data_IF_763544081944
#
_entry.id   IF_763544081944
#
_cell.length_a   1.000
_cell.length_b   1.000
_cell.length_c   1.000
_cell.angle_alpha   90.00
_cell.angle_beta   90.00
_cell.angle_gamma   90.00
#
_symmetry.space_group_name_H-M   'P 1'
#
loop_
_entity.id
_entity.type
_entity.pdbx_description
1 polymer ?
#
# COMPACT_ATOMS: atom_id res chain seq x y z
N UNK A 1 -103.71 -35.81 -0.56
CA UNK A 1 -103.66 -36.73 -0.08
C UNK A 1 -102.28 -37.31 -1.09
N UNK A 2 -101.07 -37.45 0.08
CA UNK A 2 -100.19 -38.45 -0.24
C UNK A 2 -99.23 -38.30 -1.78
N UNK A 3 -98.37 -38.23 -1.66
CA UNK A 3 -96.67 -38.23 -0.64
C UNK A 3 -96.02 -38.05 -1.67
N UNK A 4 -94.50 -37.72 -0.83
CA UNK A 4 -93.02 -37.94 -1.16
C UNK A 4 -92.16 -38.42 -1.95
N UNK A 5 -91.24 -38.29 -2.65
CA UNK A 5 -89.52 -37.78 -2.11
C UNK A 5 -88.85 -37.83 -2.78
N UNK A 6 -87.93 -37.00 -3.22
CA UNK A 6 -86.31 -36.74 -2.71
C UNK A 6 -85.59 -35.84 -3.41
N UNK A 7 -85.06 -35.04 -3.05
CA UNK A 7 -83.65 -34.65 -2.76
C UNK A 7 -82.54 -34.97 -3.73
N UNK A 8 -81.37 -34.29 -4.24
CA UNK A 8 -80.39 -33.70 -4.60
C UNK A 8 -80.00 -32.16 -4.76
N UNK A 9 -79.13 -31.66 -3.81
CA UNK A 9 -78.84 -30.84 -3.87
C UNK A 9 -77.64 -30.17 -4.74
N UNK A 10 -77.30 -29.61 -5.80
CA UNK A 10 -76.12 -29.09 -6.00
C UNK A 10 -75.11 -28.41 -5.66
N UNK A 11 -73.99 -28.36 -5.33
CA UNK A 11 -72.81 -28.00 -4.41
C UNK A 11 -72.43 -27.03 -5.56
N UNK A 12 -72.67 -25.60 -5.74
CA UNK A 12 -71.69 -25.03 -6.28
C UNK A 12 -70.26 -24.55 -5.74
N UNK A 13 -68.93 -24.88 -6.28
CA UNK A 13 -67.83 -24.50 -5.93
C UNK A 13 -67.67 -23.12 -6.91
N UNK A 14 -67.15 -22.15 -5.43
CA UNK A 14 -66.43 -21.16 -6.12
C UNK A 14 -64.91 -20.67 -5.79
N UNK A 15 -64.26 -21.09 -6.97
CA UNK A 15 -62.70 -20.64 -7.10
C UNK A 15 -62.59 -19.20 -6.93
N UNK A 16 -62.15 -18.78 -5.47
CA UNK A 16 -61.83 -17.73 -5.43
C UNK A 16 -60.25 -17.92 -5.91
N UNK A 17 -59.64 -17.13 -6.55
CA UNK A 17 -58.22 -16.72 -7.23
C UNK A 17 -57.52 -15.92 -6.31
N UNK A 18 -56.53 -15.85 -5.90
CA UNK A 18 -55.57 -15.02 -5.15
C UNK A 18 -54.64 -14.80 -6.22
N UNK A 19 -54.97 -12.94 -6.61
CA UNK A 19 -53.58 -12.56 -7.34
C UNK A 19 -52.60 -12.48 -5.82
N UNK A 20 -51.91 -13.12 -6.10
CA UNK A 20 -50.42 -12.56 -5.31
C UNK A 20 -49.91 -12.02 -6.64
N UNK A 21 -49.97 -10.68 -6.18
CA UNK A 21 -48.94 -9.30 -6.54
C UNK A 21 -47.48 -9.02 -5.79
N UNK A 22 -47.04 -10.36 -5.96
CA UNK A 22 -44.76 -10.13 -5.98
C UNK A 22 -44.49 -8.63 -6.23
N UNK A 23 -44.45 -7.61 -5.14
CA UNK A 23 -43.59 -7.05 -5.47
C UNK A 23 -42.48 -7.02 -5.51
N UNK A 24 -41.88 -7.09 -6.83
CA UNK A 24 -40.28 -7.35 -6.70
C UNK A 24 -40.14 -6.11 -6.31
N UNK A 25 -39.78 -5.29 -5.42
CA UNK A 25 -38.69 -4.56 -5.11
C UNK A 25 -37.37 -5.05 -5.45
N UNK A 26 -37.25 -4.01 -6.30
CA UNK A 26 -35.72 -4.47 -7.03
C UNK A 26 -34.95 -3.54 -6.27
N UNK A 27 -34.12 -3.91 -5.54
CA UNK A 27 -33.25 -3.54 -4.03
C UNK A 27 -32.26 -2.44 -5.62
N UNK A 28 -32.24 -1.31 -5.47
CA UNK A 28 -31.43 -0.44 -5.93
C UNK A 28 -30.23 -0.92 -5.70
N UNK A 29 -29.39 -1.06 -5.96
CA UNK A 29 -27.97 -1.04 -6.11
C UNK A 29 -27.42 -0.04 -5.75
N UNK A 30 -26.60 -0.04 -4.56
CA UNK A 30 -26.78 1.49 -3.52
C UNK A 30 -25.58 1.54 -5.11
N UNK A 31 -26.01 2.95 -5.65
CA UNK A 31 -25.20 4.09 -6.48
C UNK A 31 -23.96 4.62 -6.08
N UNK A 32 -22.60 3.97 -5.69
CA UNK A 32 -21.28 4.09 -5.60
C UNK A 32 -20.95 5.26 -6.28
N UNK A 33 -19.83 6.64 -5.49
CA UNK A 33 -19.74 6.99 -6.91
C UNK A 33 -18.40 6.34 -7.80
N UNK A 34 -18.37 7.35 -8.72
CA UNK A 34 -17.50 6.38 -10.29
C UNK A 34 -16.43 5.74 -10.10
N UNK A 35 -15.47 6.41 -9.14
CA UNK A 35 -14.32 5.81 -8.71
C UNK A 35 -13.88 4.93 -7.87
N UNK A 36 -14.78 4.59 -6.39
CA UNK A 36 -15.43 3.58 -5.79
C UNK A 36 -16.31 2.32 -7.20
N UNK A 37 -16.56 2.58 -7.56
CA UNK A 37 -17.31 1.74 -8.72
C UNK A 37 -16.61 1.17 -9.74
N UNK A 38 -15.97 1.65 -10.01
CA UNK A 38 -14.75 1.28 -11.15
C UNK A 38 -13.76 0.43 -10.18
N UNK A 39 -13.61 0.54 -8.94
CA UNK A 39 -13.00 -0.67 -7.96
C UNK A 39 -13.41 -1.63 -7.81
N UNK A 40 -14.50 -1.47 -7.66
CA UNK A 40 -15.68 -2.91 -7.25
C UNK A 40 -15.45 -3.37 -8.62
N UNK A 41 -15.84 -3.05 -9.69
CA UNK A 41 -15.84 -3.70 -11.06
C UNK A 41 -14.99 -4.41 -10.95
N UNK A 42 -13.51 -3.79 -11.18
CA UNK A 42 -11.86 -4.41 -11.01
C UNK A 42 -11.73 -5.67 -10.31
N UNK A 43 -12.61 -5.43 -9.05
CA UNK A 43 -12.51 -6.38 -8.00
C UNK A 43 -12.97 -8.01 -8.21
N UNK A 44 -13.23 -8.10 -8.79
CA UNK A 44 -14.32 -9.66 -10.04
C UNK A 44 -14.89 -10.30 -8.74
N UNK A 45 -14.30 -11.51 -8.47
CA UNK A 45 -15.23 -12.31 -7.23
C UNK A 45 -15.13 -11.42 -5.67
N UNK A 46 -14.36 -10.64 -5.78
CA UNK A 46 -14.02 -9.88 -4.44
C UNK A 46 -14.80 -8.84 -4.27
N UNK A 47 -15.52 -8.27 -5.17
CA UNK A 47 -16.36 -6.95 -4.78
C UNK A 47 -17.26 -7.14 -3.41
N UNK A 48 -17.84 -8.33 -3.20
CA UNK A 48 -18.85 -8.51 -2.10
C UNK A 48 -18.07 -7.96 -0.55
N UNK A 49 -16.32 -8.27 -0.84
CA UNK A 49 -15.84 -7.96 0.51
C UNK A 49 -15.70 -6.62 0.51
N UNK A 50 -15.45 -5.80 -0.51
CA UNK A 50 -15.42 -4.24 -0.59
C UNK A 50 -16.51 -3.44 -0.65
N UNK A 51 -17.26 -4.20 -0.88
CA UNK A 51 -18.91 -3.47 -0.15
C UNK A 51 -19.61 -3.62 1.16
N UNK A 52 -19.03 -5.29 1.53
CA UNK A 52 -19.31 -5.16 3.01
C UNK A 52 -18.38 -3.95 4.22
N UNK A 53 -17.34 -3.93 3.13
CA UNK A 53 -16.59 -2.27 3.77
C UNK A 53 -16.99 -1.14 4.33
N UNK A 54 -17.53 -0.46 2.93
CA UNK A 54 -18.43 0.32 2.56
C UNK A 54 -19.74 0.48 3.37
N UNK A 55 -20.45 -0.92 3.20
CA UNK A 55 -21.63 -0.92 4.22
C UNK A 55 -21.15 -0.58 5.65
N UNK A 56 -20.51 -1.44 5.97
CA UNK A 56 -19.99 -1.57 7.83
C UNK A 56 -20.13 0.23 8.22
N UNK A 57 -19.26 0.68 7.44
CA UNK A 57 -18.84 2.72 7.95
C UNK A 57 -20.24 3.22 7.27
N UNK A 58 -20.91 3.28 6.46
CA UNK A 58 -22.37 3.71 5.89
C UNK A 58 -23.03 3.41 6.95
N UNK A 59 -23.42 2.52 7.60
CA UNK A 59 -24.68 2.61 8.72
C UNK A 59 -24.06 3.48 9.99
N UNK A 60 -22.62 3.17 10.33
CA UNK A 60 -21.68 4.02 11.10
C UNK A 60 -22.20 5.19 11.08
N UNK A 61 -22.56 5.90 12.74
CA UNK A 61 -22.64 7.90 12.36
C UNK A 61 -21.30 8.30 12.52
N UNK A 62 -20.28 7.56 12.08
CA UNK A 62 -19.13 8.38 11.83
C UNK A 62 -18.81 8.59 10.06
N UNK A 63 -18.49 9.76 9.36
CA UNK A 63 -18.92 9.81 8.28
C UNK A 63 -17.40 9.80 7.59
N UNK A 64 -16.50 10.49 8.62
CA UNK A 64 -14.95 9.89 8.43
C UNK A 64 -14.52 8.97 8.33
N UNK A 65 -15.23 7.83 8.71
CA UNK A 65 -14.43 6.56 8.52
C UNK A 65 -15.09 6.16 7.06
N UNK A 66 -16.45 6.25 6.77
CA UNK A 66 -16.94 6.07 5.76
C UNK A 66 -15.97 6.81 4.77
N UNK A 67 -15.69 7.98 4.76
CA UNK A 67 -14.69 8.75 3.54
C UNK A 67 -13.15 7.72 3.81
N UNK A 68 -13.01 7.40 4.54
CA UNK A 68 -11.77 7.02 4.50
C UNK A 68 -11.75 5.34 3.77
N UNK A 69 -12.77 4.58 4.47
CA UNK A 69 -12.95 3.58 3.36
C UNK A 69 -13.46 3.57 2.09
N UNK A 70 -14.05 4.55 1.76
CA UNK A 70 -14.35 4.57 0.02
C UNK A 70 -12.93 5.01 -0.50
N UNK A 71 -11.90 6.25 0.00
CA UNK A 71 -10.37 6.97 -0.38
C UNK A 71 -9.91 5.47 -0.38
N UNK A 72 -9.43 4.40 0.30
CA UNK A 72 -9.24 3.13 0.03
C UNK A 72 -9.47 2.37 -0.79
N UNK A 73 -10.63 2.18 -1.05
CA UNK A 73 -11.07 1.68 -2.12
C UNK A 73 -11.50 1.89 -3.58
N UNK A 74 -11.37 3.39 -3.68
CA UNK A 74 -11.18 4.26 -5.06
C UNK A 74 -9.60 4.11 -5.58
N UNK A 75 -8.56 4.08 -4.62
CA UNK A 75 -7.41 4.06 -4.89
C UNK A 75 -6.44 2.68 -5.14
N UNK A 76 -7.13 1.62 -4.96
CA UNK A 76 -6.86 -0.15 -4.61
C UNK A 76 -6.17 -0.06 -5.99
N UNK A 77 -6.32 0.05 -7.06
CA UNK A 77 -5.75 -0.33 -8.54
C UNK A 77 -4.71 0.43 -8.37
N UNK A 78 -3.99 -0.93 -8.74
CA UNK A 78 -2.68 -0.62 -8.94
C UNK A 78 -1.49 -1.28 -7.56
N UNK A 79 -2.70 -1.51 -6.39
CA UNK A 79 -1.93 -1.59 -5.49
C UNK A 79 -1.86 -4.24 -5.16
N UNK A 80 -0.63 -4.33 -5.42
CA UNK A 80 -0.58 -5.92 -5.04
C UNK A 80 0.59 -6.14 -4.13
N UNK A 81 1.17 -7.49 -4.18
CA UNK A 81 2.08 -8.17 -3.83
C UNK A 81 2.72 -9.01 -4.94
N UNK A 82 3.50 -8.53 -5.16
CA UNK A 82 4.84 -9.01 -6.44
C UNK A 82 5.70 -9.94 -5.81
N UNK A 83 5.96 -11.01 -7.26
CA UNK A 83 6.64 -11.98 -6.25
C UNK A 83 8.48 -11.66 -7.76
N UNK A 84 9.33 -12.41 -7.40
CA UNK A 84 10.13 -12.32 -8.75
C UNK A 84 11.35 -13.59 -8.58
N UNK A 85 11.18 -14.43 -9.48
CA UNK A 85 12.36 -15.40 -9.64
C UNK A 85 13.49 -15.15 -10.45
N UNK A 86 14.48 -15.75 -10.67
CA UNK A 86 15.68 -15.40 -10.89
C UNK A 86 15.67 -16.44 -11.68
N UNK A 87 16.28 -15.70 -13.35
CA UNK A 87 15.45 -16.30 -14.63
C UNK A 87 17.00 -16.14 -15.38
N UNK A 88 17.47 -17.22 -16.07
CA UNK A 88 18.49 -17.10 -17.13
C UNK A 88 17.68 -15.99 -18.60
N UNK A 89 19.00 -15.80 -19.80
CA UNK A 89 18.33 -15.36 -20.88
C UNK A 89 16.98 -16.14 -21.89
N UNK A 90 16.79 -17.35 -21.55
CA UNK A 90 15.98 -18.37 -22.00
C UNK A 90 14.69 -18.07 -21.32
N UNK A 91 14.62 -16.98 -20.53
CA UNK A 91 13.29 -16.96 -19.05
C UNK A 91 13.03 -18.41 -18.37
N UNK A 92 14.39 -19.78 -17.92
CA UNK A 92 14.13 -20.75 -17.41
C UNK A 92 14.10 -20.19 -15.83
N UNK A 93 13.53 -20.70 -15.14
CA UNK A 93 13.72 -20.26 -13.50
C UNK A 93 15.00 -20.51 -12.74
N UNK A 94 15.73 -20.17 -12.13
CA UNK A 94 16.94 -20.93 -11.61
C UNK A 94 16.50 -20.75 -10.26
N UNK A 95 16.75 -21.87 -9.66
CA UNK A 95 16.78 -21.80 -8.16
C UNK A 95 17.24 -21.05 -7.43
N UNK A 96 16.97 -20.20 -6.23
CA UNK A 96 18.32 -19.24 -5.70
C UNK A 96 17.14 -18.82 -4.15
N UNK A 97 17.81 -18.95 -3.00
CA UNK A 97 17.69 -18.25 -1.87
C UNK A 97 18.85 -17.66 -1.35
N UNK A 98 18.38 -16.45 -0.91
CA UNK A 98 19.16 -15.79 0.16
C UNK A 98 19.63 -16.47 1.84
N UNK A 99 18.88 -17.38 1.62
CA UNK A 99 18.69 -17.68 3.54
C UNK A 99 19.63 -19.17 3.44
N UNK A 100 20.31 -19.81 2.01
CA UNK A 100 21.25 -20.60 2.15
C UNK A 100 22.47 -20.71 2.35
N UNK A 101 22.48 -18.99 2.64
CA UNK A 101 24.45 -18.44 2.48
C UNK A 101 24.02 -17.43 3.81
N UNK A 102 25.70 -17.51 4.19
CA UNK A 102 26.13 -17.02 5.48
C UNK A 102 26.30 -15.56 5.13
N UNK A 103 26.16 -14.96 4.40
CA UNK A 103 26.52 -13.67 3.53
C UNK A 103 26.46 -13.34 2.26
N UNK A 104 26.58 -12.08 2.04
CA UNK A 104 26.81 -11.58 0.37
C UNK A 104 27.92 -12.01 0.19
N UNK A 105 29.07 -12.61 0.57
CA UNK A 105 30.22 -12.81 -0.42
C UNK A 105 30.42 -14.30 -0.41
N UNK A 106 29.84 -15.32 0.46
CA UNK A 106 29.67 -16.34 -0.23
C UNK A 106 28.29 -16.74 -1.35
N UNK A 107 27.20 -15.76 -1.03
CA UNK A 107 26.28 -15.43 -2.31
C UNK A 107 26.67 -15.10 -3.48
N UNK A 108 27.74 -14.41 -3.52
CA UNK A 108 27.99 -14.15 -4.69
C UNK A 108 28.85 -14.70 -5.38
N UNK A 109 29.59 -15.34 -4.73
CA UNK A 109 30.73 -16.23 -5.11
C UNK A 109 30.05 -17.38 -5.97
N UNK A 110 28.76 -17.63 -5.46
CA UNK A 110 27.99 -18.81 -6.14
C UNK A 110 27.16 -18.20 -7.12
N UNK A 111 26.73 -17.05 -7.05
CA UNK A 111 25.34 -16.19 -8.44
C UNK A 111 26.81 -15.79 -9.69
N UNK A 112 27.95 -15.81 -9.63
CA UNK A 112 29.05 -15.98 -10.61
C UNK A 112 29.07 -17.52 -11.11
N UNK A 113 28.92 -18.31 -10.47
CA UNK A 113 29.03 -19.60 -10.95
C UNK A 113 27.63 -20.38 -11.79
N UNK A 114 26.96 -20.13 -10.60
CA UNK A 114 25.11 -20.16 -11.88
C UNK A 114 25.62 -19.20 -12.71
N UNK A 115 25.77 -17.79 -13.18
CA UNK A 115 26.17 -16.94 -14.06
C UNK A 115 27.04 -17.34 -15.56
N UNK A 116 27.73 -18.18 -14.65
CA UNK A 116 29.04 -19.18 -15.66
C UNK A 116 28.10 -20.12 -16.30
N UNK A 117 27.56 -21.03 -15.62
CA UNK A 117 26.21 -22.39 -16.15
C UNK A 117 25.31 -22.10 -17.08
N UNK A 118 24.58 -20.77 -16.43
CA UNK A 118 23.02 -20.34 -16.67
C UNK A 118 23.06 -19.22 -18.06
N UNK A 119 23.57 -18.75 -18.30
CA UNK A 119 24.46 -16.86 -19.01
C UNK A 119 24.00 -16.04 -18.27
N UNK A 120 24.21 -14.86 -18.29
CA UNK A 120 23.51 -14.04 -17.68
C UNK A 120 22.04 -14.04 -17.19
N UNK A 121 22.32 -13.64 -15.28
CA UNK A 121 20.93 -13.86 -14.67
C UNK A 121 20.22 -12.51 -13.98
N UNK A 122 18.63 -12.56 -14.10
CA UNK A 122 18.05 -11.39 -13.59
C UNK A 122 17.08 -12.18 -13.17
N UNK A 123 16.21 -11.28 -12.35
CA UNK A 123 15.12 -11.21 -11.65
C UNK A 123 14.45 -10.53 -11.93
N UNK A 124 12.97 -11.77 -12.90
CA UNK A 124 12.07 -11.11 -13.42
C UNK A 124 10.76 -11.53 -12.94
N UNK A 125 9.93 -10.44 -12.58
CA UNK A 125 8.45 -10.86 -12.27
C UNK A 125 7.81 -12.33 -12.47
N UNK A 126 7.56 -13.06 -11.34
CA UNK A 126 6.87 -14.04 -11.36
C UNK A 126 5.14 -14.39 -11.18
N UNK A 127 4.92 -13.76 -10.09
CA UNK A 127 3.45 -13.52 -10.15
C UNK A 127 2.74 -11.75 -9.35
N UNK A 128 1.76 -12.03 -9.55
CA UNK A 128 1.37 -10.37 -9.03
C UNK A 128 -0.27 -10.49 -8.75
N UNK A 129 -0.39 -10.63 -7.19
CA UNK A 129 -1.73 -10.83 -6.46
C UNK A 129 -2.13 -9.13 -6.11
N UNK A 130 -3.00 -8.48 -6.62
CA UNK A 130 -3.69 -7.45 -6.86
C UNK A 130 -4.29 -7.48 -5.68
N UNK A 131 -4.37 -6.46 -4.84
CA UNK A 131 -5.23 -6.42 -3.38
C UNK A 131 -6.67 -6.64 -3.88
N UNK A 132 -7.08 -5.74 -4.92
CA UNK A 132 -8.39 -5.70 -5.65
C UNK A 132 -9.14 -7.14 -5.36
N UNK A 133 -8.52 -8.10 -6.01
CA UNK A 133 -8.25 -9.26 -5.77
C UNK A 133 -8.75 -10.44 -4.72
N UNK A 134 -8.32 -9.92 -3.71
CA UNK A 134 -7.86 -10.71 -2.47
C UNK A 134 -7.92 -10.07 -0.87
N UNK A 135 -8.16 -8.75 -0.92
CA UNK A 135 -8.13 -7.92 0.20
C UNK A 135 -9.08 -8.22 0.68
N UNK A 136 -9.26 -8.85 2.51
CA UNK A 136 -10.56 -9.09 3.19
C UNK A 136 -11.30 -8.33 3.92
N UNK A 137 -12.70 -8.30 3.92
CA UNK A 137 -13.57 -7.01 4.99
C UNK A 137 -12.51 -6.88 6.22
N UNK A 138 -12.76 -7.94 6.95
CA UNK A 138 -11.89 -7.92 8.32
C UNK A 138 -10.78 -7.42 7.94
N UNK A 139 -9.82 -7.57 7.35
CA UNK A 139 -8.44 -6.62 7.15
C UNK A 139 -8.88 -5.34 6.66
N UNK A 140 -9.19 -4.77 6.31
CA UNK A 140 -9.93 -3.25 6.19
C UNK A 140 -10.28 -2.46 6.89
N UNK A 141 -11.08 -2.89 7.42
CA UNK A 141 -12.10 -2.77 9.07
C UNK A 141 -10.75 -2.38 10.03
N UNK A 142 -10.26 -3.93 10.26
CA UNK A 142 -8.85 -3.71 11.34
C UNK A 142 -8.18 -2.75 10.80
N UNK A 143 -7.66 -2.39 9.61
CA UNK A 143 -7.00 -1.51 9.63
C UNK A 143 -7.47 0.37 9.36
N UNK A 144 -8.89 0.12 8.98
CA UNK A 144 -9.36 1.42 9.42
C UNK A 144 -9.49 1.49 10.63
N UNK A 145 -9.98 0.94 11.71
CA UNK A 145 -9.96 1.01 13.04
C UNK A 145 -9.59 1.56 14.04
N UNK A 146 -7.84 0.48 13.44
CA UNK A 146 -6.78 1.20 14.57
C UNK A 146 -5.94 2.89 13.62
N UNK A 147 -6.31 2.72 12.32
CA UNK A 147 -5.62 4.39 11.97
C UNK A 147 -6.68 5.23 12.80
N UNK A 148 -7.73 5.04 12.72
CA UNK A 148 -8.91 6.32 13.56
C UNK A 148 -8.46 6.41 14.83
N UNK A 149 -8.06 4.87 15.75
CA UNK A 149 -7.94 4.76 17.17
C UNK A 149 -6.89 5.59 17.13
N UNK A 150 -5.26 5.40 16.43
CA UNK A 150 -4.45 5.88 16.54
C UNK A 150 -4.86 7.81 16.67
N UNK A 151 -4.95 8.47 15.21
CA UNK A 151 -5.42 9.45 14.66
C UNK A 151 -6.10 10.18 15.81
N UNK A 152 -6.55 9.42 16.53
CA UNK A 152 -8.14 10.10 17.56
C UNK A 152 -6.98 9.89 18.96
N UNK A 153 -6.62 9.45 19.08
CA UNK A 153 -5.75 8.79 20.65
C UNK A 153 -4.22 9.70 20.99
N UNK A 154 -3.82 9.50 19.76
CA UNK A 154 -2.27 10.07 19.72
C UNK A 154 -2.05 11.42 20.06
N UNK A 155 -1.34 11.92 20.86
CA UNK A 155 -1.63 13.38 20.72
C UNK A 155 -0.77 14.54 19.53
N UNK A 156 0.18 13.43 19.41
CA UNK A 156 1.24 14.29 18.00
C UNK A 156 0.47 14.13 16.93
N UNK A 157 -1.12 13.50 17.12
CA UNK A 157 -2.06 12.86 15.74
C UNK A 157 -2.92 14.40 15.06
N UNK A 158 -3.21 14.94 16.53
CA UNK A 158 -4.37 15.83 16.81
C UNK A 158 -4.40 17.69 15.69
N UNK A 159 -2.57 17.85 14.98
CA UNK A 159 -2.71 18.60 13.95
C UNK A 159 -3.08 17.82 12.67
N UNK A 160 -2.74 17.14 12.61
CA UNK A 160 -2.72 16.09 10.90
C UNK A 160 -4.26 16.76 10.64
N UNK A 161 -4.79 16.79 9.53
CA UNK A 161 -6.02 16.89 8.61
C UNK A 161 -6.56 15.71 8.63
N UNK A 162 -7.33 15.60 7.75
CA UNK A 162 -7.92 14.49 7.20
C UNK A 162 -7.22 13.65 6.05
N UNK A 163 -6.91 14.69 5.05
CA UNK A 163 -6.19 14.36 3.67
C UNK A 163 -5.16 13.80 4.17
N UNK A 164 -4.62 14.77 5.12
CA UNK A 164 -2.96 14.04 5.92
C UNK A 164 -3.50 12.56 6.49
N UNK A 165 -4.13 12.52 6.86
CA UNK A 165 -4.14 10.84 7.74
C UNK A 165 -4.80 9.80 6.35
N UNK A 166 -5.67 10.07 5.36
CA UNK A 166 -5.93 9.42 4.08
C UNK A 166 -4.51 8.97 3.84
N UNK A 167 -3.91 9.93 3.49
CA UNK A 167 -2.67 9.77 2.76
C UNK A 167 -1.32 9.15 3.20
N UNK A 168 -1.10 9.37 4.40
CA UNK A 168 0.31 9.52 5.03
C UNK A 168 0.09 8.35 6.32
N UNK A 169 -1.05 8.49 7.00
CA UNK A 169 -1.16 7.33 8.39
C UNK A 169 -1.82 6.04 8.17
N UNK A 170 -3.19 6.08 6.96
CA UNK A 170 -4.34 5.33 6.70
C UNK A 170 -4.11 4.27 5.79
N UNK A 171 -3.07 4.39 4.98
CA UNK A 171 -2.56 3.12 4.57
C UNK A 171 -2.28 1.83 4.37
N UNK A 172 -2.37 0.97 4.24
CA UNK A 172 -2.07 -0.86 4.63
C UNK A 172 -0.69 -0.88 4.36
N UNK A 173 -0.21 -0.16 2.87
CA UNK A 173 1.23 -0.66 2.45
C UNK A 173 2.44 0.33 2.33
N UNK A 174 3.26 0.02 2.25
CA UNK A 174 4.18 0.93 1.91
C UNK A 174 5.04 0.46 0.34
N UNK A 175 4.63 -0.49 -0.11
CA UNK A 175 5.33 -1.35 -1.60
C UNK A 175 4.75 -2.69 -2.07
N UNK A 176 5.58 -3.10 -2.86
CA UNK A 176 4.78 -4.43 -2.74
C UNK A 176 4.95 -5.64 -2.09
N UNK A 177 4.65 -5.23 -0.92
CA UNK A 177 5.30 -6.51 0.25
C UNK A 177 3.53 -7.71 -0.09
N UNK A 178 3.65 -9.01 0.58
CA UNK A 178 2.32 -9.38 0.77
C UNK A 178 1.47 -8.61 2.25
N UNK A 179 -0.11 -8.92 1.85
CA UNK A 179 -1.14 -8.20 3.12
C UNK A 179 -0.63 -8.64 4.68
N UNK A 180 -0.25 -8.47 5.26
CA UNK A 180 -0.12 -8.83 6.56
C UNK A 180 -0.68 -7.98 7.59
N UNK A 181 -1.00 -8.28 8.93
CA UNK A 181 -1.90 -7.73 9.75
C UNK A 181 -0.57 -6.87 11.01
N UNK A 182 -0.21 -5.66 10.79
CA UNK A 182 1.25 -5.13 11.08
C UNK A 182 1.16 -3.91 12.36
N UNK A 183 -0.42 -3.41 11.75
CA UNK A 183 -0.96 -2.21 12.37
C UNK A 183 -1.37 -2.33 13.78
N UNK A 184 -2.53 -3.06 13.92
CA UNK A 184 -2.32 -3.71 15.77
C UNK A 184 -1.46 -3.98 16.46
N UNK A 185 -0.66 -5.31 16.31
CA UNK A 185 0.36 -5.69 16.93
C UNK A 185 1.41 -4.13 17.45
N UNK A 186 2.15 -3.39 16.12
CA UNK A 186 2.99 -2.80 16.28
C UNK A 186 1.71 -1.26 16.80
N UNK A 187 0.54 -0.62 17.08
CA UNK A 187 -0.25 0.17 18.02
C UNK A 187 0.11 -0.57 19.21
N UNK A 188 0.08 -1.74 19.65
CA UNK A 188 0.12 -2.23 21.19
C UNK A 188 1.47 -2.05 21.27
N UNK A 189 2.60 -2.55 20.51
CA UNK A 189 3.91 -2.39 21.11
C UNK A 189 4.44 -0.87 21.73
N UNK A 190 3.36 -0.22 20.77
CA UNK A 190 4.27 1.64 21.23
C UNK A 190 3.11 2.40 21.96
N UNK A 191 2.14 0.74 22.54
CA UNK A 191 1.13 2.14 23.13
C UNK A 191 1.05 2.71 24.58
N UNK A 192 2.42 2.83 25.42
CA UNK A 192 3.15 3.16 26.10
C UNK A 192 3.95 4.64 26.15
N UNK A 193 3.89 5.26 24.41
CA UNK A 193 5.12 6.16 23.53
C UNK A 193 4.99 7.44 24.51
N UNK A 194 3.87 7.96 24.74
CA UNK A 194 3.58 8.75 25.34
C UNK A 194 4.18 9.20 26.76
N UNK A 195 4.07 8.24 27.52
CA UNK A 195 4.99 8.54 29.21
C UNK A 195 6.46 8.21 28.75
N UNK A 196 7.11 8.30 27.97
CA UNK A 196 8.59 8.06 27.78
C UNK A 196 8.83 9.25 26.73
N UNK A 197 8.00 10.27 26.48
CA UNK A 197 8.14 11.71 25.64
C UNK A 197 8.08 12.90 26.81
N UNK A 198 9.10 13.50 26.29
CA UNK A 198 9.42 15.30 27.23
C UNK A 198 7.94 15.87 26.92
N UNK A 199 8.00 15.86 25.28
CA UNK A 199 6.80 16.70 24.50
C UNK A 199 5.67 15.94 23.90
N UNK A 200 4.49 15.07 24.96
CA UNK A 200 3.57 14.14 24.31
C UNK A 200 2.88 14.51 23.04
N UNK A 201 3.25 16.05 22.60
CA UNK A 201 2.59 16.27 21.11
C UNK A 201 3.68 16.82 20.27
N UNK A 202 4.91 16.39 20.75
CA UNK A 202 5.73 16.39 18.99
C UNK A 202 6.12 15.16 18.04
N UNK A 203 5.46 15.23 16.97
CA UNK A 203 5.20 13.68 16.24
C UNK A 203 6.82 13.54 16.07
N UNK A 204 7.91 14.42 16.13
CA UNK A 204 9.23 13.98 15.61
C UNK A 204 10.17 13.85 16.84
N UNK A 205 9.88 13.70 18.20
CA UNK A 205 10.17 13.32 19.78
C UNK A 205 9.42 11.49 19.19
N UNK A 206 7.92 11.31 18.88
CA UNK A 206 7.52 10.22 18.70
C UNK A 206 7.78 9.03 17.50
N UNK A 207 8.33 9.51 16.71
CA UNK A 207 8.64 9.30 15.73
C UNK A 207 10.28 8.64 15.47
N UNK A 208 10.99 9.72 16.62
CA UNK A 208 12.61 9.37 16.64
C UNK A 208 12.65 7.80 18.09
N UNK A 209 12.04 7.86 18.84
CA UNK A 209 11.54 6.92 19.88
C UNK A 209 11.60 5.88 18.60
N UNK A 210 10.72 5.83 18.07
CA UNK A 210 9.77 4.41 17.26
C UNK A 210 11.10 3.74 16.46
N UNK A 211 11.87 4.71 16.06
CA UNK A 211 12.93 4.55 14.49
C UNK A 211 13.91 4.01 15.66
N UNK A 212 14.34 4.75 16.88
CA UNK A 212 15.29 4.45 17.97
C UNK A 212 15.24 2.63 18.89
N UNK A 213 14.08 2.31 18.40
CA UNK A 213 13.15 0.56 18.42
C UNK A 213 13.53 -0.09 17.66
N UNK A 214 12.69 0.65 16.33
CA UNK A 214 13.53 -0.32 15.45
C UNK A 214 15.02 -0.24 15.20
N UNK A 215 15.88 0.46 15.31
CA UNK A 215 17.06 0.06 14.92
C UNK A 215 17.68 -0.91 15.98
N UNK A 216 17.00 -0.83 17.25
CA UNK A 216 17.69 -1.87 17.95
C UNK A 216 17.77 -3.32 17.77
N UNK A 217 16.78 -3.83 16.64
CA UNK A 217 16.49 -5.42 16.36
C UNK A 217 16.16 -5.02 14.68
N UNK A 218 15.96 -4.52 13.84
CA UNK A 218 16.16 -4.09 12.42
C UNK A 218 17.12 -3.64 11.94
N UNK A 219 17.53 -4.33 10.95
CA UNK A 219 19.34 -3.30 10.01
C UNK A 219 19.01 -3.79 8.59
N UNK A 220 20.24 -3.02 8.13
CA UNK A 220 20.84 -3.17 6.40
C UNK A 220 21.56 -4.63 6.52
N UNK A 221 21.17 -5.27 5.34
CA UNK A 221 21.72 -6.07 5.22
C UNK A 221 21.83 -6.30 3.37
N UNK A 222 22.93 -6.55 2.85
CA UNK A 222 23.54 -6.22 1.22
C UNK A 222 23.12 -7.72 0.57
N UNK A 223 23.14 -8.59 1.26
CA UNK A 223 21.91 -9.92 0.30
C UNK A 223 20.54 -9.78 0.03
N UNK A 224 19.60 -8.90 1.06
CA UNK A 224 18.63 -8.86 0.78
C UNK A 224 18.43 -7.92 -0.63
N UNK A 225 19.28 -7.48 -1.20
CA UNK A 225 18.99 -6.74 -2.81
C UNK A 225 18.29 -8.24 -3.75
N UNK A 226 18.99 -9.02 -3.69
CA UNK A 226 18.78 -10.88 -4.45
C UNK A 226 17.64 -11.63 -3.53
N UNK A 227 16.73 -11.18 -2.37
CA UNK A 227 15.47 -11.45 -1.83
C UNK A 227 14.47 -10.88 -3.26
N UNK A 228 13.52 -12.20 -3.14
CA UNK A 228 12.43 -12.06 -4.37
C UNK A 228 11.13 -11.49 -3.93
N UNK A 229 10.84 -10.76 -3.16
CA UNK A 229 9.90 -10.02 -2.57
C UNK A 229 10.61 -8.91 -1.81
N UNK A 230 9.84 -7.81 -2.11
CA UNK A 230 9.71 -6.72 -0.80
C UNK A 230 8.71 -7.40 0.45
N UNK A 231 9.70 -7.44 1.61
CA UNK A 231 9.18 -8.37 2.68
C UNK A 231 8.53 -8.22 3.17
N UNK A 232 7.48 -9.03 3.59
CA UNK A 232 6.30 -9.06 4.37
C UNK A 232 6.85 -8.84 6.22
N UNK A 233 5.77 -8.33 7.06
CA UNK A 233 6.16 -7.64 8.20
C UNK A 233 6.49 -8.96 8.96
N UNK A 234 6.07 -10.06 9.09
CA UNK A 234 6.50 -11.46 9.93
C UNK A 234 7.84 -11.58 9.33
N UNK A 235 7.91 -11.82 8.49
CA UNK A 235 9.50 -12.29 7.45
C UNK A 235 10.66 -11.22 8.41
N UNK A 236 10.54 -9.66 7.65
CA UNK A 236 11.15 -8.38 8.52
C UNK A 236 11.19 -9.13 10.19
N UNK A 237 10.43 -9.10 10.67
CA UNK A 237 10.59 -9.44 12.32
C UNK A 237 11.43 -10.98 12.69
N UNK A 238 10.89 -11.66 12.02
CA UNK A 238 12.12 -13.08 12.31
C UNK A 238 13.52 -12.90 11.45
N UNK A 239 13.68 -12.10 10.77
CA UNK A 239 15.16 -11.92 10.26
C UNK A 239 15.95 -11.05 10.93
N UNK A 240 15.23 -9.72 11.04
CA UNK A 240 15.26 -8.67 11.57
C UNK A 240 16.60 -7.79 10.73
N UNK A 241 16.74 -7.95 9.32
CA UNK A 241 17.56 -7.77 8.66
C UNK A 241 16.75 -7.50 7.25
N UNK A 242 17.37 -6.22 6.34
CA UNK A 242 16.31 -6.18 4.89
C UNK A 242 17.01 -5.35 3.89
N UNK A 243 16.57 -4.90 2.71
CA UNK A 243 17.55 -3.58 2.20
C UNK A 243 16.58 -2.51 2.61
N UNK A 244 16.80 -1.10 1.85
CA UNK A 244 16.65 0.10 2.02
C UNK A 244 15.10 0.26 1.98
N UNK A 245 14.28 -0.43 0.67
CA UNK A 245 12.63 -1.03 1.10
C UNK A 245 12.19 -1.04 2.28
N UNK A 246 12.78 -2.00 2.55
CA UNK A 246 12.06 -3.06 3.35
C UNK A 246 12.60 -2.18 4.90
N UNK A 247 13.62 -1.50 4.78
CA UNK A 247 13.93 -0.62 6.38
C UNK A 247 12.70 0.97 6.29
N UNK A 248 12.26 1.27 4.73
CA UNK A 248 11.56 2.21 4.75
C UNK A 248 10.11 1.51 5.11
N UNK A 249 9.77 0.30 4.91
CA UNK A 249 8.41 -0.44 4.97
C UNK A 249 8.19 -0.36 6.77
N UNK A 250 9.23 -0.97 7.38
CA UNK A 250 9.21 -1.31 8.67
C UNK A 250 9.10 -0.44 9.75
N UNK A 251 9.54 0.54 9.33
CA UNK A 251 9.69 2.04 9.83
C UNK A 251 8.00 2.90 9.48
N UNK A 252 7.21 2.46 8.40
CA UNK A 252 6.06 3.13 8.20
C UNK A 252 5.19 2.38 9.21
N UNK A 253 5.66 1.10 8.58
CA UNK A 253 4.28 0.09 9.89
C UNK A 253 4.39 0.31 10.96
N UNK A 254 5.34 1.08 11.78
CA UNK A 254 5.42 1.27 13.28
C UNK A 254 4.64 2.16 13.64
N UNK A 255 5.12 3.62 12.40
CA UNK A 255 4.26 5.05 12.79
C UNK A 255 3.48 5.27 12.49
N UNK A 256 2.71 4.42 11.21
CA UNK A 256 1.49 4.40 10.66
C UNK A 256 0.68 3.73 11.98
N UNK A 257 1.43 3.20 12.17
CA UNK A 257 0.06 2.38 13.48
C UNK A 257 0.32 3.24 14.63
N UNK A 258 1.07 4.06 14.76
CA UNK A 258 0.83 4.81 15.96
C UNK A 258 0.62 6.40 15.42
N UNK A 259 -0.50 7.07 14.23
CA UNK A 259 -0.78 7.77 13.60
C UNK A 259 0.30 8.56 13.68
N UNK A 260 1.25 8.60 13.25
CA UNK A 260 2.81 9.48 12.02
C UNK A 260 1.95 9.36 11.23
N UNK A 261 1.78 10.63 10.70
CA UNK A 261 2.21 10.80 8.93
C UNK A 261 3.44 10.60 7.80
N UNK A 262 3.21 9.46 7.36
CA UNK A 262 4.78 9.03 6.96
C UNK A 262 4.33 8.17 5.62
N UNK A 263 5.62 8.47 4.20
CA UNK A 263 5.69 7.51 3.57
C UNK A 263 7.26 7.64 3.06
N UNK A 264 7.39 6.63 2.25
CA UNK A 264 8.68 6.78 1.09
C UNK A 264 8.89 7.90 -0.07
N UNK A 265 10.60 8.24 0.30
CA UNK A 265 11.09 9.04 -0.97
C UNK A 265 11.83 8.18 -1.48
N UNK A 266 12.03 8.71 -2.80
CA UNK A 266 12.96 7.59 -3.60
C UNK A 266 13.19 8.26 -4.52
N UNK A 267 14.87 8.09 -5.16
CA UNK A 267 15.56 8.21 -6.38
C UNK A 267 15.52 7.31 -6.67
N UNK A 268 15.45 7.15 -8.50
CA UNK A 268 15.63 6.04 -9.52
C UNK A 268 16.93 5.94 -9.69
N UNK A 269 17.18 6.49 -9.87
CA UNK A 269 19.04 6.48 -10.19
C UNK A 269 19.90 8.22 -9.56
N UNK A 270 20.65 7.86 -8.40
CA UNK A 270 21.93 9.06 -8.19
C UNK A 270 22.05 9.67 -9.33
N UNK A 271 22.84 11.33 -9.31
CA UNK A 271 23.04 12.14 -10.75
C UNK A 271 24.86 11.42 -10.61
N UNK A 272 25.17 10.89 -9.76
CA UNK A 272 26.80 10.48 -9.73
C UNK A 272 27.51 8.59 -8.99
N UNK A 273 25.95 8.23 -8.83
CA UNK A 273 26.27 6.72 -8.73
C UNK A 273 24.90 6.44 -9.52
N UNK A 274 25.50 4.73 -9.83
CA UNK A 274 24.75 4.01 -10.62
C UNK A 274 22.84 3.29 -10.30
N UNK A 275 22.60 3.61 -8.92
CA UNK A 275 21.89 2.99 -8.33
C UNK A 275 20.81 3.75 -7.67
N UNK A 276 19.24 2.83 -7.25
CA UNK A 276 18.00 3.68 -6.93
C UNK A 276 18.51 3.86 -5.53
N UNK A 277 17.82 4.25 -4.50
CA UNK A 277 17.85 4.94 -3.09
C UNK A 277 16.32 4.79 -2.12
N UNK A 278 15.83 4.32 -1.49
CA UNK A 278 14.70 4.73 -0.83
C UNK A 278 15.36 4.94 0.91
N UNK A 279 14.27 6.36 1.11
CA UNK A 279 14.39 6.67 2.35
C UNK A 279 12.70 6.92 2.92
N UNK A 280 12.77 7.53 4.19
CA UNK A 280 11.85 7.73 5.29
C UNK A 280 11.06 9.09 4.62
N UNK A 281 10.25 9.88 4.99
CA UNK A 281 9.89 11.22 4.97
C UNK A 281 8.37 11.24 6.12
N UNK A 282 8.89 11.97 6.74
CA UNK A 282 7.63 12.82 7.81
C UNK A 282 6.86 13.57 7.47
N UNK A 283 5.88 13.46 7.02
CA UNK A 283 5.01 14.73 6.75
C UNK A 283 4.98 15.71 7.47
N UNK A 284 4.56 16.63 7.98
CA UNK A 284 3.91 17.50 8.77
C UNK A 284 2.40 18.18 8.46
N UNK A 285 1.83 18.65 9.43
CA UNK A 285 0.35 19.11 9.01
C UNK A 285 0.40 20.11 8.35
N UNK A 286 1.37 20.74 8.31
CA UNK A 286 1.60 21.67 6.91
C UNK A 286 2.11 21.48 5.63
N UNK A 287 3.03 20.01 5.25
CA UNK A 287 2.85 19.51 5.14
C UNK A 287 4.42 19.50 4.18
N UNK A 288 5.45 20.27 5.47
CA UNK A 288 6.96 19.98 5.64
C UNK A 288 7.10 18.56 5.38
N UNK A 289 8.04 18.26 4.70
CA UNK A 289 8.93 16.97 4.87
C UNK A 289 10.21 17.16 5.84
N UNK A 290 10.55 15.67 6.22
CA UNK A 290 11.51 15.61 7.47
C UNK A 290 12.44 14.56 7.15
N UNK A 291 13.26 14.42 6.17
CA UNK A 291 13.55 13.03 5.74
C UNK A 291 14.18 12.31 7.12
N UNK A 292 14.51 10.81 6.68
CA UNK A 292 15.02 10.28 7.86
C UNK A 292 15.10 8.44 7.38
N UNK A 293 15.93 7.81 7.58
CA UNK A 293 16.13 6.12 7.47
C UNK A 293 15.70 5.58 8.72
N UNK A 294 14.47 4.18 8.09
CA UNK A 294 13.92 3.53 8.92
C UNK A 294 15.11 2.41 9.73
N UNK A 295 15.21 2.33 11.02
CA UNK A 295 16.33 1.39 11.36
C UNK A 295 17.68 2.22 11.31
N UNK A 296 18.36 3.30 10.86
CA UNK A 296 19.64 4.05 10.74
C UNK A 296 19.61 5.29 11.18
N UNK A 297 18.70 6.48 11.07
CA UNK A 297 18.29 7.79 11.09
C UNK A 297 17.42 8.10 11.64
N UNK A 298 17.74 9.19 12.69
CA UNK A 298 16.60 9.75 13.42
C UNK A 298 16.10 11.11 12.01
N UNK A 299 14.83 11.32 12.38
CA UNK A 299 13.90 12.45 11.98
C UNK A 299 14.64 13.65 12.02
N UNK A 300 15.01 14.40 10.32
CA UNK A 300 15.93 15.55 10.95
C UNK A 300 17.21 14.80 10.69
N UNK A 301 18.14 14.24 11.43
CA UNK A 301 19.92 13.95 11.05
C UNK A 301 19.98 13.28 9.98
N UNK A 302 19.32 12.07 8.91
CA UNK A 302 19.71 12.06 7.83
C UNK A 302 19.86 12.59 6.92
N UNK A 303 21.04 12.70 6.15
CA UNK A 303 21.63 13.63 4.94
C UNK A 303 21.50 12.56 3.52
N UNK A 304 21.24 12.60 2.31
CA UNK A 304 21.80 12.16 1.51
C UNK A 304 23.07 11.95 0.78
N UNK A 305 23.91 11.08 1.17
CA UNK A 305 25.10 10.63 0.77
C UNK A 305 25.87 11.27 -1.09
N UNK A 306 24.80 10.93 -2.13
CA UNK A 306 25.08 11.21 -3.45
C UNK A 306 24.20 11.80 -4.16
N UNK A 307 24.65 12.44 -4.80
CA UNK A 307 23.94 13.85 -5.76
C UNK A 307 22.58 13.37 -6.35
N UNK A 308 21.09 14.07 -5.72
CA UNK A 308 20.17 14.00 -6.12
C UNK A 308 19.54 14.46 -7.37
N UNK A 309 19.41 14.01 -8.25
CA UNK A 309 18.76 14.49 -9.54
C UNK A 309 17.17 14.68 -9.72
N UNK A 310 16.79 13.58 -9.04
CA UNK A 310 15.00 13.43 -9.19
C UNK A 310 14.53 12.81 -7.52
N UNK A 311 14.00 13.51 -6.59
CA UNK A 311 13.52 12.53 -5.92
C UNK A 311 11.71 12.45 -6.21
N UNK A 312 10.72 11.46 -5.85
CA UNK A 312 9.52 10.91 -6.03
C UNK A 312 9.00 10.47 -4.53
N UNK A 313 7.70 10.89 -4.41
CA UNK A 313 7.19 10.45 -3.21
C UNK A 313 6.43 9.13 -3.56
N UNK A 314 6.30 7.90 -2.69
CA UNK A 314 5.10 7.15 -3.11
C UNK A 314 3.72 8.10 -2.32
N UNK A 315 2.86 7.61 -2.95
CA UNK A 315 1.52 8.30 -2.67
C UNK A 315 0.53 6.88 -2.64
N UNK A 316 -0.41 6.54 -1.86
CA UNK A 316 -1.73 5.65 -1.82
C UNK A 316 -2.43 6.46 -2.96
N UNK A 317 -2.85 7.26 -3.10
CA UNK A 317 -3.65 7.95 -4.23
C UNK A 317 -3.16 8.03 -5.57
N UNK A 318 -4.18 7.53 -6.34
CA UNK A 318 -3.53 7.93 -7.60
C UNK A 318 -3.16 9.71 -8.13
N UNK A 319 -2.20 9.66 -8.72
CA UNK A 319 -1.64 11.00 -9.11
C UNK A 319 -2.31 11.42 -10.56
N UNK A 320 -3.26 12.14 -10.95
CA UNK A 320 -3.33 11.64 -12.28
C UNK A 320 -2.76 12.91 -13.21
N UNK A 321 -1.50 13.56 -12.39
CA UNK A 321 -0.34 14.45 -13.10
C UNK A 321 0.80 13.63 -13.79
N UNK A 322 0.64 12.23 -13.40
CA UNK A 322 1.81 11.29 -13.86
C UNK A 322 1.63 10.85 -15.15
N UNK A 323 2.96 10.84 -16.02
CA UNK A 323 3.43 10.52 -17.32
C UNK A 323 2.04 9.08 -17.99
N UNK A 324 2.04 8.19 -16.83
CA UNK A 324 0.93 6.89 -17.85
C UNK A 324 -0.42 7.75 -17.83
N UNK A 325 -0.61 8.68 -17.04
CA UNK A 325 -2.01 9.05 -17.88
C UNK A 325 -2.18 10.46 -18.32
N UNK A 326 -0.76 10.75 -19.27
CA UNK A 326 -0.55 11.50 -19.65
C UNK A 326 -0.82 11.24 -21.47
N UNK A 327 -1.07 11.99 -22.38
CA UNK A 327 -0.94 11.52 -23.94
C UNK A 327 0.93 11.21 -24.01
N UNK A 328 0.57 9.98 -24.74
CA UNK A 328 2.28 9.41 -24.71
C UNK A 328 2.88 9.98 -25.95
N UNK A 329 3.74 10.45 -25.64
CA UNK A 329 4.42 11.31 -27.04
C UNK A 329 5.89 9.92 -27.69
N UNK A 330 5.77 9.03 -26.63
CA UNK A 330 6.75 8.12 -26.88
C UNK A 330 5.80 6.69 -26.81
N UNK A 331 6.69 5.70 -27.46
CA UNK A 331 5.75 4.01 -26.70
C UNK A 331 6.18 3.39 -25.74
N UNK A 332 7.57 3.82 -25.11
CA UNK A 332 7.90 3.66 -23.87
C UNK A 332 8.47 4.65 -22.53
N UNK A 333 7.15 3.84 -21.83
CA UNK A 333 7.90 5.17 -20.70
C UNK A 333 8.55 4.32 -19.22
N UNK A 334 9.43 4.44 -18.84
CA UNK A 334 10.49 3.99 -18.00
C UNK A 334 9.89 3.61 -16.72
N UNK A 335 9.76 2.28 -16.34
CA UNK A 335 9.19 1.74 -15.26
C UNK A 335 8.45 2.08 -14.01
N UNK A 336 9.82 3.22 -13.85
CA UNK A 336 9.68 4.37 -12.13
C UNK A 336 8.86 5.09 -12.75
N UNK A 337 8.21 5.73 -14.07
CA UNK A 337 8.10 6.62 -14.59
C UNK A 337 6.34 6.21 -14.66
N UNK A 338 6.15 5.11 -15.06
CA UNK A 338 5.22 4.58 -15.40
C UNK A 338 4.15 4.04 -14.51
N UNK A 339 4.50 4.56 -13.40
CA UNK A 339 3.76 4.61 -11.69
C UNK A 339 2.36 5.65 -11.61
N UNK A 340 1.42 4.89 -11.24
CA UNK A 340 -0.03 5.86 -10.79
C UNK A 340 0.09 6.97 -9.62
N UNK A 341 1.07 6.37 -8.46
CA UNK A 341 0.83 6.75 -7.07
C UNK A 341 2.28 7.61 -6.91
N UNK A 342 2.62 8.38 -7.68
CA UNK A 342 3.88 8.90 -7.21
C UNK A 342 3.91 10.71 -7.42
N UNK A 343 4.66 11.17 -6.30
CA UNK A 343 4.87 12.76 -7.13
C UNK A 343 5.62 13.19 -6.90
N UNK A 344 6.27 14.05 -7.81
CA UNK A 344 7.65 14.78 -7.26
C UNK A 344 7.68 15.53 -6.68
N UNK A 345 8.91 15.46 -5.70
CA UNK A 345 9.08 15.96 -4.68
C UNK A 345 10.61 16.57 -4.46
N UNK A 346 11.35 16.40 -5.70
CA UNK A 346 12.83 16.87 -6.04
C UNK A 346 12.93 18.25 -5.34
N UNK A 347 11.93 19.55 -5.40
CA UNK A 347 12.15 20.61 -4.63
C UNK A 347 11.86 20.79 -3.21
N UNK A 348 11.65 19.51 -2.42
CA UNK A 348 11.76 19.68 -1.22
C UNK A 348 13.05 19.33 -0.55
N UNK A 349 14.16 19.00 -1.06
CA UNK A 349 15.31 18.43 -0.78
C UNK A 349 16.90 19.62 -1.39
N UNK A 350 16.25 20.40 -1.91
CA UNK A 350 17.17 21.74 -2.14
C UNK A 350 16.45 22.57 -3.36
N UNK A 351 17.83 23.53 -3.94
CA UNK A 351 17.61 24.34 -5.02
C UNK A 351 17.82 23.35 -6.08
N UNK A 352 16.75 23.38 -7.50
CA UNK A 352 17.40 22.65 -8.54
C UNK A 352 17.32 23.75 -9.96
N UNK A 353 18.29 23.31 -10.34
CA UNK A 353 18.59 24.18 -11.70
C UNK A 353 17.22 23.46 -13.15
N UNK A 354 16.66 23.86 -14.28
CA UNK A 354 15.95 23.57 -14.89
C UNK A 354 17.49 23.14 -16.33
N UNK A 355 18.13 22.47 -16.66
CA UNK A 355 19.18 22.34 -17.73
C UNK A 355 18.01 22.14 -18.75
N UNK A 356 18.78 23.11 -19.70
CA UNK A 356 18.03 23.02 -21.23
C UNK A 356 19.30 22.35 -22.13
N UNK A 357 19.04 20.79 -22.37
CA UNK A 357 20.25 20.25 -23.37
C UNK A 357 19.73 19.90 -24.53
N UNK A 358 20.45 20.52 -25.61
CA UNK A 358 20.36 20.16 -26.34
C UNK A 358 20.66 18.34 -27.12
N UNK A 359 19.85 17.99 -27.34
CA UNK A 359 19.75 16.39 -27.94
C UNK A 359 19.85 16.39 -29.07
N UNK A 360 21.34 16.05 -29.89
CA UNK A 360 22.19 16.01 -31.36
C UNK A 360 21.02 15.08 -31.69
N UNK A 361 21.21 13.79 -31.02
CA UNK A 361 20.50 12.58 -31.62
C UNK A 361 18.87 12.80 -32.02
N UNK A 362 18.33 12.20 -33.02
CA UNK A 362 16.79 11.68 -33.05
C UNK A 362 16.03 11.69 -31.34
N UNK A 363 15.23 12.37 -30.80
CA UNK A 363 14.87 12.29 -29.67
C UNK A 363 14.22 10.32 -29.64
N UNK A 364 15.07 9.52 -29.20
CA UNK A 364 14.64 8.00 -29.49
C UNK A 364 12.81 8.16 -28.72
N UNK A 365 12.25 7.05 -29.47
CA UNK A 365 11.02 6.45 -28.71
C UNK A 365 10.82 5.41 -27.90
#
# INVERSE_FOLDING_TARGET
>A
MRNKKSLFTKTVALTIGLFLIGGFVSAQTPSYPPEIEAALDSAKGNRPNLERVLKHYAESKDTLMYKAACFLIANMEGHCYATYALRDTLDNEIPFDIFNYSGYGPMIADWEKLDSIYGPLDFGKKDLVNDLDVISDSFLIENIDYAFKAWREKPWAKSLSFENFCEYVLPYRGSNEPLESWRKPLYEKYADLESRMIDPTDPIEAASLINKDVMSWFGFDSIYYFHPTDQGYAEMIRHGKGRCEDMTNMAIYAMRANGLAVTSDYTPFWADAGNNHAWNAIVTAQGKVIPFMGAEAAPGAYTLFHKLAKAYRKTYSKQKDNLVFQEKKQTKIPGWLAGKNYVDVTSSYGEFGNPTIKISATVPD
#
